data_IF_038082965769
#
_entry.id   IF_038082965769
#
_cell.length_a   1.000
_cell.length_b   1.000
_cell.length_c   1.000
_cell.angle_alpha   90.00
_cell.angle_beta   90.00
_cell.angle_gamma   90.00
#
_symmetry.space_group_name_H-M   'P 1'
#
loop_
_entity.id
_entity.type
_entity.pdbx_description
1 polymer ?
#
# COMPACT_ATOMS: atom_id res chain seq x y z
N UNK A 1 -2.59 4.47 25.86
CA UNK A 1 -1.97 3.56 24.56
C UNK A 1 -0.47 3.77 24.18
N UNK A 2 0.22 4.03 24.99
CA UNK A 2 2.08 3.16 25.18
C UNK A 2 1.55 1.70 24.95
N UNK A 3 0.74 1.38 26.11
CA UNK A 3 0.97 -0.08 25.92
C UNK A 3 0.10 -1.48 24.98
N UNK A 4 -0.66 -0.20 24.00
CA UNK A 4 -0.97 -0.81 22.28
C UNK A 4 0.17 -0.64 21.76
N UNK A 5 1.28 0.51 21.70
CA UNK A 5 2.62 0.72 20.88
C UNK A 5 3.46 -0.67 21.27
N UNK A 6 3.72 -1.01 22.56
CA UNK A 6 4.46 -2.26 23.10
C UNK A 6 3.64 -3.58 22.73
N UNK A 7 2.57 -3.86 22.82
CA UNK A 7 1.24 -5.12 22.45
C UNK A 7 2.54 -4.96 20.76
N UNK A 8 1.71 -3.98 20.40
CA UNK A 8 2.13 -3.94 18.43
C UNK A 8 3.46 -4.33 18.18
N UNK A 9 4.08 -3.93 18.81
CA UNK A 9 5.69 -3.95 19.03
C UNK A 9 6.08 -5.76 18.66
N UNK A 10 5.75 -6.30 19.99
CA UNK A 10 5.92 -7.48 20.39
C UNK A 10 5.14 -8.42 19.14
N UNK A 11 4.13 -8.36 18.88
CA UNK A 11 3.47 -8.71 17.98
C UNK A 11 3.91 -8.77 16.58
N UNK A 12 4.72 -8.13 16.35
CA UNK A 12 5.55 -7.61 14.88
C UNK A 12 6.98 -8.61 15.13
N UNK A 13 7.19 -7.96 16.32
CA UNK A 13 8.63 -9.03 16.85
C UNK A 13 8.36 -10.62 16.43
N UNK A 14 7.56 -10.93 16.48
CA UNK A 14 6.72 -12.28 16.79
C UNK A 14 6.77 -13.13 15.45
N UNK A 15 5.88 -12.02 14.92
CA UNK A 15 4.89 -12.64 13.12
C UNK A 15 6.91 -12.28 12.33
N UNK A 16 7.91 -11.79 12.88
CA UNK A 16 8.83 -11.50 12.22
C UNK A 16 10.28 -12.36 12.30
N UNK A 17 9.87 -13.16 13.58
CA UNK A 17 11.02 -14.43 13.83
C UNK A 17 10.91 -15.89 14.12
N UNK A 18 9.23 -15.96 13.33
CA UNK A 18 8.74 -17.16 13.29
C UNK A 18 7.52 -18.28 12.76
N UNK A 19 7.36 -19.47 12.80
CA UNK A 19 6.11 -19.98 12.50
C UNK A 19 4.92 -20.15 13.38
N UNK A 20 4.42 -18.85 12.79
CA UNK A 20 3.32 -18.62 13.74
C UNK A 20 1.93 -18.99 13.36
N UNK A 21 1.06 -19.47 14.01
CA UNK A 21 -0.55 -20.29 13.89
C UNK A 21 -1.40 -19.49 13.15
N UNK A 22 -2.09 -20.46 12.36
CA UNK A 22 -3.65 -19.15 12.26
C UNK A 22 -3.94 -18.01 13.43
N UNK A 23 -4.18 -19.28 14.76
CA UNK A 23 -4.83 -18.49 16.01
C UNK A 23 -4.07 -17.04 16.09
N UNK A 24 -3.02 -17.05 16.18
CA UNK A 24 -1.94 -15.82 16.49
C UNK A 24 -2.29 -15.16 15.27
N UNK A 25 -2.12 -15.52 14.52
CA UNK A 25 -2.75 -14.19 12.94
C UNK A 25 -3.86 -13.67 13.20
N UNK A 26 -5.17 -14.92 13.50
CA UNK A 26 -6.37 -14.01 13.54
C UNK A 26 -6.07 -12.97 15.17
N UNK A 27 -6.03 -13.53 15.94
CA UNK A 27 -5.58 -12.12 17.16
C UNK A 27 -4.98 -11.05 17.01
N UNK A 28 -3.84 -11.27 16.07
CA UNK A 28 -3.33 -10.19 15.92
C UNK A 28 -4.04 -8.74 14.61
N UNK A 29 -4.89 -9.94 14.02
CA UNK A 29 -5.96 -9.12 13.02
C UNK A 29 -6.77 -8.44 14.12
N UNK A 30 -7.37 -9.20 14.69
CA UNK A 30 -8.59 -8.73 16.06
C UNK A 30 -7.63 -7.71 16.54
N UNK A 31 -6.42 -7.43 16.66
CA UNK A 31 -5.93 -6.04 17.53
C UNK A 31 -5.46 -4.99 16.38
N UNK A 32 -6.14 -5.27 15.55
CA UNK A 32 -6.01 -4.17 14.64
C UNK A 32 -7.19 -3.46 14.53
N UNK A 33 -8.27 -4.39 14.43
CA UNK A 33 -9.40 -3.55 14.02
C UNK A 33 -9.83 -3.45 15.31
N UNK A 34 -9.26 -3.58 16.67
CA UNK A 34 -10.04 -3.01 17.63
C UNK A 34 -9.24 -1.33 17.53
N UNK A 35 -8.08 -1.50 17.06
CA UNK A 35 -7.47 -0.44 17.43
C UNK A 35 -8.19 0.76 16.29
N UNK A 36 -8.46 0.35 15.27
CA UNK A 36 -9.38 1.20 14.32
C UNK A 36 -10.82 1.62 15.15
N UNK A 37 -11.13 1.03 15.83
CA UNK A 37 -12.57 1.78 16.74
C UNK A 37 -12.19 2.73 17.94
N UNK A 38 -10.70 2.59 18.28
CA UNK A 38 -10.73 4.26 18.92
C UNK A 38 -10.54 4.95 18.50
N UNK A 39 -11.28 6.66 18.91
CA UNK A 39 -11.26 7.78 18.52
C UNK A 39 -9.80 8.18 18.19
N UNK A 40 -10.12 8.76 16.99
CA UNK A 40 -8.59 9.68 16.82
C UNK A 40 -8.07 10.54 17.54
N UNK A 41 -8.87 11.06 17.90
CA UNK A 41 -8.60 12.34 19.26
C UNK A 41 -7.91 11.58 20.56
N UNK A 42 -7.59 10.44 20.73
CA UNK A 42 -7.03 10.14 21.68
C UNK A 42 -5.67 10.13 21.81
N UNK A 43 -5.16 10.48 22.84
CA UNK A 43 -3.68 11.03 23.03
C UNK A 43 -2.95 9.83 22.68
N UNK A 44 -1.67 10.01 21.75
CA UNK A 44 -0.89 9.42 21.48
C UNK A 44 -1.18 8.61 20.53
N UNK A 45 -2.45 8.73 19.61
CA UNK A 45 -3.08 8.43 18.27
C UNK A 45 -2.28 8.37 17.55
N UNK A 46 -1.75 9.35 16.85
CA UNK A 46 -1.01 8.98 15.64
C UNK A 46 0.62 8.78 15.90
N UNK A 47 0.70 8.44 17.27
CA UNK A 47 2.36 8.00 17.49
C UNK A 47 1.87 6.15 17.30
N UNK A 48 1.14 5.71 17.81
CA UNK A 48 0.22 4.24 17.35
C UNK A 48 -0.09 3.82 16.27
N UNK A 49 -0.83 4.53 15.64
CA UNK A 49 -1.29 4.40 14.56
C UNK A 49 0.16 3.86 13.33
N UNK A 50 1.11 4.51 13.40
CA UNK A 50 2.45 4.38 12.85
C UNK A 50 2.61 2.94 12.75
N UNK A 51 2.62 2.44 14.44
CA UNK A 51 3.09 1.22 15.09
C UNK A 51 2.37 0.14 14.06
N UNK A 52 0.61 0.37 14.30
CA UNK A 52 -0.06 -0.67 13.99
C UNK A 52 -0.36 -0.34 12.16
N UNK A 53 0.29 0.55 11.38
CA UNK A 53 0.43 0.60 9.89
C UNK A 53 1.77 -0.67 9.61
N UNK A 54 2.54 -0.31 10.56
CA UNK A 54 3.80 -1.33 10.45
C UNK A 54 2.86 -2.84 10.63
N UNK A 55 2.66 -2.95 11.45
CA UNK A 55 2.10 -4.55 12.09
C UNK A 55 0.85 -4.81 10.84
N UNK A 56 0.28 -3.99 9.79
CA UNK A 56 -0.86 -4.63 8.88
C UNK A 56 -0.01 -4.91 8.04
N UNK A 57 1.39 -4.19 7.32
CA UNK A 57 2.40 -4.39 6.06
C UNK A 57 2.99 -5.96 6.85
N UNK A 58 3.17 -6.55 8.15
CA UNK A 58 3.55 -7.64 8.27
C UNK A 58 2.72 -8.79 8.26
N UNK A 59 1.35 -8.07 8.90
CA UNK A 59 0.11 -9.69 8.54
C UNK A 59 0.09 -9.70 7.15
N UNK A 60 0.30 -9.00 5.95
CA UNK A 60 -0.40 -9.27 4.66
C UNK A 60 0.20 -10.53 4.26
N UNK A 61 1.46 -10.59 4.78
CA UNK A 61 2.16 -12.27 4.48
C UNK A 61 1.16 -13.18 4.48
N UNK A 62 0.51 -13.88 5.64
CA UNK A 62 0.33 -14.35 6.33
C UNK A 62 -1.41 -14.18 5.80
N UNK A 63 -2.41 -13.15 5.72
CA UNK A 63 -3.71 -13.16 5.56
C UNK A 63 -3.67 -13.04 4.08
N UNK A 64 -2.67 -13.05 3.37
CA UNK A 64 -2.54 -13.56 2.24
C UNK A 64 -2.66 -14.34 1.57
N UNK A 65 -1.70 -14.97 2.41
CA UNK A 65 -1.28 -16.96 1.95
C UNK A 65 -2.69 -17.63 2.17
N UNK A 66 -3.73 -16.97 3.33
CA UNK A 66 -4.74 -17.66 3.90
C UNK A 66 -5.64 -17.11 2.92
N UNK A 67 -5.36 -16.55 1.68
CA UNK A 67 -6.65 -16.10 0.89
C UNK A 67 -7.35 -14.73 1.13
N UNK A 68 -7.31 -14.29 2.91
CA UNK A 68 -8.29 -13.37 3.49
C UNK A 68 -7.95 -11.91 2.72
N UNK A 69 -7.93 -11.90 1.38
CA UNK A 69 -7.95 -10.46 0.34
C UNK A 69 -8.63 -9.89 1.02
N UNK A 70 -10.10 -9.68 1.59
CA UNK A 70 -10.99 -8.72 2.15
C UNK A 70 -10.76 -8.10 3.44
N UNK A 71 -9.56 -9.14 3.70
CA UNK A 71 -9.51 -8.33 5.21
C UNK A 71 -8.03 -7.55 5.29
N UNK A 72 -7.37 -7.91 4.27
CA UNK A 72 -6.20 -7.09 4.10
C UNK A 72 -6.61 -5.89 3.50
N UNK A 73 -7.35 -5.81 2.30
CA UNK A 73 -8.27 -4.85 1.88
C UNK A 73 -8.86 -3.56 2.59
N UNK A 74 -10.01 -4.27 3.51
CA UNK A 74 -10.51 -3.46 4.53
C UNK A 74 -9.39 -2.84 5.41
N UNK A 75 -7.89 -3.55 5.95
CA UNK A 75 -7.23 -2.95 7.27
C UNK A 75 -6.51 -1.73 6.76
N UNK A 76 -6.01 -2.06 5.33
CA UNK A 76 -4.97 -1.25 5.04
C UNK A 76 -5.99 0.69 4.36
N UNK A 77 -6.83 0.16 3.88
CA UNK A 77 -7.48 1.26 3.27
C UNK A 77 -8.32 1.97 4.49
N UNK A 78 -8.47 1.34 5.57
CA UNK A 78 -9.43 1.83 7.13
C UNK A 78 -8.38 2.92 7.61
N UNK A 79 -6.46 2.12 7.69
CA UNK A 79 -5.35 2.53 8.15
C UNK A 79 -5.41 4.11 7.55
N UNK A 80 -5.07 4.01 5.86
CA UNK A 80 -4.98 4.72 4.84
C UNK A 80 -5.81 6.12 5.05
N UNK A 81 -7.41 5.90 5.42
CA UNK A 81 -8.26 7.19 6.16
C UNK A 81 -7.98 7.48 7.10
N UNK A 82 -7.31 7.06 8.42
CA UNK A 82 -7.05 7.65 9.31
C UNK A 82 -5.45 8.12 9.36
N UNK A 83 -4.81 7.81 8.42
CA UNK A 83 -3.71 8.88 8.16
C UNK A 83 -3.28 9.80 7.41
N UNK A 84 -4.43 10.02 7.20
CA UNK A 84 -5.20 11.00 5.89
C UNK A 84 -5.16 12.14 6.81
N UNK A 85 -6.01 11.67 8.22
CA UNK A 85 -6.30 12.99 8.75
C UNK A 85 -5.47 13.62 9.43
N UNK A 86 -4.27 13.00 9.65
CA UNK A 86 -2.91 13.44 10.16
C UNK A 86 -1.86 14.07 9.03
N UNK A 87 -2.61 14.20 7.86
CA UNK A 87 -1.93 14.88 6.77
C UNK A 87 -0.19 14.01 6.84
N UNK A 88 0.03 12.83 6.93
CA UNK A 88 1.22 12.50 6.54
C UNK A 88 0.87 11.33 5.10
N UNK A 89 1.49 11.98 4.42
CA UNK A 89 0.91 12.48 2.86
C UNK A 89 1.25 10.98 2.64
N UNK A 90 2.91 10.44 2.60
CA UNK A 90 3.61 9.60 2.14
C UNK A 90 3.28 8.23 2.89
N UNK A 91 2.86 8.42 3.88
CA UNK A 91 2.36 6.63 4.66
C UNK A 91 0.66 6.59 3.97
N UNK A 92 0.03 7.97 3.74
CA UNK A 92 -0.95 7.63 3.12
C UNK A 92 -0.56 6.83 1.90
N UNK A 93 -0.35 7.35 0.88
CA UNK A 93 0.15 6.89 -0.09
C UNK A 93 0.53 5.44 -0.53
N UNK A 94 1.64 5.72 0.58
CA UNK A 94 2.33 3.94 0.56
C UNK A 94 1.20 3.07 1.18
N UNK A 95 0.14 3.21 2.12
CA UNK A 95 -0.95 2.08 2.12
C UNK A 95 -1.99 2.09 1.47
N UNK A 96 -2.06 3.34 0.70
CA UNK A 96 -3.32 3.22 -0.62
C UNK A 96 -3.11 2.46 -1.64
N UNK A 97 -1.33 2.80 -2.19
CA UNK A 97 -0.61 1.95 -3.23
C UNK A 97 -0.84 0.46 -2.84
N UNK A 98 -0.61 -0.22 -1.52
CA UNK A 98 -0.88 -1.75 -1.22
C UNK A 98 -2.07 -2.04 -1.32
N UNK A 99 -3.05 -1.23 -0.80
CA UNK A 99 -4.62 -1.21 -0.91
C UNK A 99 -5.32 -1.50 -2.30
N UNK A 100 -4.81 -1.18 -3.03
CA UNK A 100 -4.75 -0.61 -4.42
C UNK A 100 -4.30 -1.68 -5.49
N UNK A 101 -3.13 -2.04 -5.11
CA UNK A 101 -2.14 -3.67 -5.52
C UNK A 101 -3.11 -4.84 -5.21
N UNK A 102 -3.50 -5.02 -3.79
CA UNK A 102 -4.38 -6.11 -3.44
C UNK A 102 -6.08 -6.09 -4.05
N UNK A 103 -6.48 -5.03 -4.29
CA UNK A 103 -7.58 -4.63 -5.18
C UNK A 103 -7.29 -5.29 -6.61
N UNK A 104 -6.59 -4.75 -7.66
CA UNK A 104 -6.12 -5.65 -8.99
C UNK A 104 -5.83 -6.62 -8.66
N UNK A 105 -5.04 -7.08 -7.98
CA UNK A 105 -4.73 -8.53 -7.77
C UNK A 105 -6.22 -9.87 -7.47
N UNK A 106 -6.94 -8.82 -6.67
CA UNK A 106 -8.35 -9.44 -6.51
C UNK A 106 -9.63 -9.38 -7.21
N UNK A 107 -9.50 -9.18 -9.04
CA UNK A 107 -9.82 -9.13 -10.00
C UNK A 107 -11.15 -7.87 -9.34
N UNK A 108 -10.35 -6.68 -8.86
CA UNK A 108 -11.37 -5.37 -8.69
C UNK A 108 -10.63 -3.94 -9.46
N UNK A 109 -10.18 -4.30 -11.00
CA UNK A 109 -9.10 -2.82 -11.56
C UNK A 109 -9.87 -1.56 -11.17
N UNK A 110 -11.43 -1.55 -10.92
CA UNK A 110 -11.59 -0.14 -10.99
C UNK A 110 -11.88 -0.06 -9.71
N UNK A 111 -12.09 -0.89 -8.41
CA UNK A 111 -11.62 -0.02 -7.01
C UNK A 111 -9.84 -0.16 -6.88
N UNK A 112 -8.93 -0.32 -7.82
CA UNK A 112 -7.53 -0.12 -7.85
C UNK A 112 -7.29 1.19 -7.93
N UNK A 113 -8.45 1.59 -9.69
CA UNK A 113 -8.11 2.74 -10.47
C UNK A 113 -8.80 4.26 -9.20
N UNK A 114 -9.80 3.65 -8.85
CA UNK A 114 -10.32 4.75 -7.49
C UNK A 114 -9.11 5.07 -6.64
N UNK A 115 -8.39 4.11 -5.99
CA UNK A 115 -7.54 4.24 -4.97
C UNK A 115 -6.33 5.29 -5.34
N UNK A 116 -5.73 5.08 -6.62
CA UNK A 116 -4.84 5.62 -7.83
C UNK A 116 -5.53 6.62 -7.81
N UNK A 117 -6.25 7.42 -8.11
CA UNK A 117 -7.36 8.47 -8.51
C UNK A 117 -7.32 9.54 -7.12
N UNK A 118 -7.69 8.46 -6.06
CA UNK A 118 -7.59 9.58 -4.78
C UNK A 118 -5.84 10.07 -4.21
N UNK A 119 -5.14 8.81 -5.05
CA UNK A 119 -3.31 9.39 -4.29
C UNK A 119 -3.03 10.51 -5.69
N UNK A 120 -3.50 10.45 -7.05
CA UNK A 120 -2.85 11.50 -7.90
C UNK A 120 -4.04 12.55 -7.65
N UNK A 121 -5.37 12.56 -7.22
CA UNK A 121 -5.82 14.00 -7.28
C UNK A 121 -5.80 14.72 -5.83
N UNK A 122 -4.62 14.15 -4.86
CA UNK A 122 -4.23 14.94 -3.65
C UNK A 122 -3.32 16.09 -4.14
N UNK A 123 -4.11 17.23 -3.61
CA UNK A 123 -3.03 18.99 -3.36
C UNK A 123 -1.71 18.31 -3.05
N UNK A 124 -1.32 17.26 -1.95
CA UNK A 124 0.04 17.02 -1.80
C UNK A 124 0.86 16.02 -2.53
N UNK A 125 -0.22 15.39 -4.17
CA UNK A 125 0.78 14.88 -4.99
C UNK A 125 2.06 15.09 -5.23
N UNK A 126 1.76 16.14 -5.60
CA UNK A 126 3.81 16.97 -6.09
C UNK A 126 4.55 17.07 -5.22
N UNK A 127 4.49 17.17 -4.10
CA UNK A 127 5.29 16.97 -2.58
C UNK A 127 5.72 15.50 -2.55
N UNK A 128 5.07 14.69 -2.79
CA UNK A 128 5.32 13.09 -2.85
C UNK A 128 6.90 13.12 -3.50
N UNK A 129 7.72 12.06 -2.91
CA UNK A 129 8.92 11.54 -3.89
C UNK A 129 8.95 11.12 -4.88
N UNK A 130 9.98 11.37 -6.14
CA UNK A 130 9.97 11.29 -7.17
C UNK A 130 9.23 10.10 -7.30
N UNK A 131 10.33 8.88 -7.14
CA UNK A 131 9.83 7.64 -7.27
C UNK A 131 9.03 7.07 -6.85
N UNK A 132 8.32 7.68 -5.55
CA UNK A 132 7.02 7.44 -5.12
C UNK A 132 5.68 7.56 -6.31
N UNK A 133 6.06 8.89 -6.52
CA UNK A 133 5.01 9.42 -7.77
C UNK A 133 5.18 8.31 -9.08
N UNK A 134 6.41 8.07 -9.79
CA UNK A 134 6.43 7.08 -10.74
C UNK A 134 6.11 5.85 -10.39
N UNK A 135 5.92 5.13 -9.25
CA UNK A 135 5.40 4.03 -8.86
C UNK A 135 3.99 4.08 -8.76
N UNK A 136 3.12 5.58 -8.52
CA UNK A 136 1.82 5.26 -8.68
C UNK A 136 1.42 5.00 -9.65
N UNK A 137 1.93 6.25 -10.84
CA UNK A 137 1.80 6.40 -12.24
C UNK A 137 1.78 5.23 -12.95
N UNK A 138 2.82 4.48 -12.99
CA UNK A 138 2.69 3.41 -13.21
C UNK A 138 1.88 2.21 -13.06
N UNK A 139 1.78 2.00 -12.24
CA UNK A 139 0.71 0.68 -11.49
C UNK A 139 -0.72 1.25 -11.47
N UNK A 140 -0.52 2.64 -11.60
CA UNK A 140 -2.21 3.12 -12.03
C UNK A 140 -2.48 2.79 -13.72
N UNK A 141 -1.66 2.86 -14.74
CA UNK A 141 -1.37 2.44 -15.69
C UNK A 141 -1.41 1.13 -16.32
N UNK A 142 -1.11 0.22 -15.14
CA UNK A 142 -1.24 -1.34 -15.28
C UNK A 142 -2.92 -2.18 -14.97
N UNK A 143 -3.44 -1.04 -14.24
CA UNK A 143 -4.66 -1.15 -13.97
C UNK A 143 -5.47 -1.10 -14.89
N UNK A 144 -5.09 0.61 -15.77
CA UNK A 144 -5.86 0.75 -16.93
C UNK A 144 -5.66 0.27 -18.26
N UNK A 145 -4.89 -0.69 -18.57
CA UNK A 145 -3.89 -1.33 -19.27
C UNK A 145 -5.15 -2.73 -19.07
N UNK A 146 -5.90 -2.97 -18.05
CA UNK A 146 -6.47 -4.09 -17.70
C UNK A 146 -7.91 -4.03 -17.73
N UNK A 147 -8.55 -2.60 -17.34
CA UNK A 147 -9.65 -2.26 -18.05
C UNK A 147 -9.57 -1.80 -19.55
N UNK A 148 -8.36 -1.75 -20.46
CA UNK A 148 -8.67 -1.81 -21.85
C UNK A 148 -8.48 -0.54 -22.16
N UNK A 149 -8.28 0.62 -21.36
CA UNK A 149 -8.09 2.57 -21.10
C UNK A 149 -6.36 2.72 -21.73
N UNK A 150 -6.04 1.95 -22.96
CA UNK A 150 -4.90 2.44 -23.14
C UNK A 150 -4.78 3.58 -23.64
N UNK A 151 -5.52 4.90 -24.18
CA UNK A 151 -4.98 5.58 -24.01
C UNK A 151 -4.79 6.45 -22.95
N UNK A 152 -5.35 6.39 -22.02
CA UNK A 152 -5.53 6.96 -20.70
C UNK A 152 -3.94 6.44 -20.31
N UNK A 153 -3.87 4.94 -20.14
CA UNK A 153 -2.85 4.09 -19.69
C UNK A 153 -1.17 4.61 -20.28
N UNK A 154 -1.51 5.00 -21.51
CA UNK A 154 -0.07 5.65 -22.65
C UNK A 154 0.32 7.24 -22.16
N UNK A 155 -0.70 7.80 -21.66
CA UNK A 155 -0.50 9.22 -21.24
C UNK A 155 0.01 8.85 -19.95
N UNK A 156 -0.28 8.43 -18.25
CA UNK A 156 0.62 8.11 -17.37
C UNK A 156 1.25 7.33 -17.35
N UNK A 157 1.77 6.82 -18.42
CA UNK A 157 3.39 5.82 -18.53
C UNK A 157 4.04 6.98 -18.80
N UNK A 158 3.53 7.68 -19.83
CA UNK A 158 4.61 9.05 -20.26
C UNK A 158 5.24 9.91 -19.47
N UNK A 159 4.07 10.15 -18.51
CA UNK A 159 3.87 10.75 -17.42
C UNK A 159 5.66 10.65 -16.36
N UNK A 160 5.19 9.10 -16.35
CA UNK A 160 6.54 8.28 -15.25
C UNK A 160 7.70 8.11 -15.83
N UNK A 161 7.96 8.34 -17.44
CA UNK A 161 8.86 7.62 -18.22
C UNK A 161 9.32 9.39 -17.68
N UNK A 162 8.65 10.22 -17.84
CA UNK A 162 9.16 11.83 -18.05
C UNK A 162 9.82 12.34 -16.41
N UNK A 163 8.85 12.18 -15.69
CA UNK A 163 9.50 12.05 -14.02
C UNK A 163 10.37 10.95 -13.93
N UNK A 164 11.28 10.08 -14.36
CA UNK A 164 12.72 9.10 -14.01
C UNK A 164 13.38 10.18 -14.85
N UNK A 165 13.25 10.48 -16.26
CA UNK A 165 14.47 11.10 -17.12
C UNK A 165 14.68 12.68 -16.09
N UNK A 166 13.61 13.24 -15.49
CA UNK A 166 14.53 14.42 -14.93
C UNK A 166 14.50 14.71 -13.61
N UNK A 167 14.49 13.30 -12.50
CA UNK A 167 15.40 12.93 -11.90
C UNK A 167 16.79 12.10 -11.87
N UNK A 168 16.89 11.79 -12.79
CA UNK A 168 17.56 10.91 -13.37
C UNK A 168 17.93 9.35 -12.51
N UNK A 169 16.59 9.26 -11.96
CA UNK A 169 16.38 8.07 -11.15
C UNK A 169 15.49 7.05 -12.25
N UNK A 170 16.41 6.44 -13.06
CA UNK A 170 15.94 5.07 -13.55
C UNK A 170 15.74 3.87 -12.47
N UNK A 171 15.18 4.48 -11.25
CA UNK A 171 15.52 3.23 -10.40
C UNK A 171 14.95 1.80 -11.02
N UNK A 172 15.70 0.91 -10.71
CA UNK A 172 15.17 -0.63 -10.75
C UNK A 172 13.77 -0.83 -9.86
N UNK A 173 11.89 0.00 -10.77
CA UNK A 173 11.18 -0.14 -10.26
C UNK A 173 10.94 -1.37 -9.50
N UNK A 174 10.40 -1.87 -8.24
CA UNK A 174 9.90 -3.23 -7.63
C UNK A 174 9.07 -3.80 -8.73
N UNK A 175 9.42 -4.62 -8.95
CA UNK A 175 8.04 -5.22 -10.35
C UNK A 175 7.20 -5.73 -8.91
N UNK A 176 6.13 -4.87 -8.48
CA UNK A 176 4.70 -5.92 -8.08
C UNK A 176 4.98 -7.49 -8.28
N UNK A 177 5.31 -8.87 -7.69
CA UNK A 177 4.66 -9.74 -8.21
C UNK A 177 3.66 -10.01 -8.70
N UNK A 178 2.46 -9.52 -9.56
CA UNK A 178 1.87 -9.72 -10.13
C UNK A 178 1.51 -11.08 -11.44
N UNK A 179 0.74 -11.28 -11.50
CA UNK A 179 1.07 -12.51 -12.04
C UNK A 179 1.39 -12.55 -13.94
N UNK A 180 2.07 -11.32 -14.41
CA UNK A 180 2.72 -11.10 -15.39
C UNK A 180 3.82 -11.72 -15.57
N UNK A 181 4.72 -11.54 -14.52
CA UNK A 181 6.17 -11.97 -14.45
C UNK A 181 7.29 -10.93 -15.39
N UNK A 182 6.77 -10.19 -15.33
CA UNK A 182 7.46 -9.27 -16.32
C UNK A 182 8.93 -8.32 -14.98
N UNK A 183 9.94 -9.02 -15.35
CA UNK A 183 11.08 -7.86 -14.55
C UNK A 183 11.64 -7.16 -15.40
N UNK A 184 11.34 -5.65 -15.04
CA UNK A 184 12.16 -4.73 -15.85
C UNK A 184 13.86 -4.37 -15.47
N UNK A 185 14.87 -4.61 -16.42
CA UNK A 185 15.64 -4.54 -15.53
C UNK A 185 16.39 -2.88 -15.99
N UNK A 186 17.81 -2.88 -15.31
CA UNK A 186 18.22 -1.09 -15.17
C UNK A 186 18.11 -0.52 -16.75
N UNK A 187 17.64 -1.12 -17.90
CA UNK A 187 18.15 -0.96 -19.04
C UNK A 187 16.80 -0.22 -19.99
N UNK A 188 15.48 -1.15 -18.87
CA UNK A 188 14.64 -1.00 -19.43
C UNK A 188 13.87 -2.18 -20.23
N UNK A 189 14.55 -2.76 -20.02
CA UNK A 189 13.94 -4.16 -21.13
C UNK A 189 13.13 -5.08 -20.04
N UNK A 190 11.97 -5.72 -20.88
CA UNK A 190 11.21 -6.63 -20.24
C UNK A 190 11.56 -8.11 -20.12
N UNK A 191 11.39 -9.32 -19.71
CA UNK A 191 11.72 -10.20 -19.38
C UNK A 191 10.07 -11.21 -18.33
#
# INVERSE_FOLDING_TARGET
MQRLQVEAQQIIHYLSVGEVDDFFVEQAVRFVYVFLEIPATAPEYASVLSTIAELANVLHVYIGAQGRWNDILYLWTALAAQVKRFADWEKFASLTIRAALVANHYRSPQAAVQLYLEIINLNAYESLPALKRVEILHQFSVCLIDLGDYATATTYLQNAIALCEQNQEYAVMPVPVSHYGARIDSKGTFF
#
